data_IF_233379635528
#
_entry.id   IF_233379635528
#
_cell.length_a   1.000
_cell.length_b   1.000
_cell.length_c   1.000
_cell.angle_alpha   90.00
_cell.angle_beta   90.00
_cell.angle_gamma   90.00
#
_symmetry.space_group_name_H-M   'P 1'
#
loop_
_entity.id
_entity.type
_entity.pdbx_description
1 polymer ?
#
# COMPACT_ATOMS: atom_id res chain seq x y z
N UNK A 1 -53.22 15.36 58.24
CA UNK A 1 -52.88 14.53 58.98
C UNK A 1 -51.29 14.76 58.53
N UNK A 2 -50.32 14.39 59.39
CA UNK A 2 -48.92 15.14 60.07
C UNK A 2 -48.45 13.90 58.97
N UNK A 3 -46.94 13.99 58.55
CA UNK A 3 -45.68 13.60 58.49
C UNK A 3 -44.83 14.42 58.02
N UNK A 4 -44.04 15.54 58.59
CA UNK A 4 -42.20 15.25 58.38
C UNK A 4 -41.99 14.09 58.63
N UNK A 5 -40.88 13.64 57.53
CA UNK A 5 -39.65 13.14 58.27
C UNK A 5 -38.48 13.52 57.10
N UNK A 6 -37.83 13.82 57.94
CA UNK A 6 -35.82 14.37 57.25
C UNK A 6 -34.68 13.08 56.95
N UNK A 7 -34.38 13.51 56.19
CA UNK A 7 -32.50 12.96 56.80
C UNK A 7 -32.08 11.91 55.83
N UNK A 8 -31.09 12.26 54.30
CA UNK A 8 -29.49 12.30 54.46
C UNK A 8 -28.89 11.09 54.79
N UNK A 9 -28.52 10.07 53.93
CA UNK A 9 -27.19 9.76 54.54
C UNK A 9 -26.91 8.66 52.65
N UNK A 10 -25.70 9.86 52.00
CA UNK A 10 -24.56 9.63 50.73
C UNK A 10 -23.86 8.38 51.68
N UNK A 11 -23.76 7.26 51.36
CA UNK A 11 -23.00 6.42 51.19
C UNK A 11 -22.16 5.34 49.86
N UNK A 12 -21.36 6.36 48.65
CA UNK A 12 -20.06 5.99 48.96
C UNK A 12 -19.90 4.19 48.11
N UNK A 13 -19.11 4.59 46.84
CA UNK A 13 -17.87 3.90 46.50
C UNK A 13 -17.70 2.48 46.80
N UNK A 14 -17.81 1.60 45.30
CA UNK A 14 -17.36 0.12 45.24
C UNK A 14 -17.27 -0.35 43.53
N UNK A 15 -16.16 0.92 43.22
CA UNK A 15 -15.66 0.56 42.09
C UNK A 15 -14.98 -0.74 42.52
N UNK A 16 -14.91 -1.53 41.34
CA UNK A 16 -14.17 -2.75 41.12
C UNK A 16 -13.49 -2.62 39.81
N UNK A 17 -12.81 -2.30 39.76
CA UNK A 17 -11.90 -2.24 38.61
C UNK A 17 -10.86 -3.41 38.68
N UNK A 18 -11.10 -4.26 37.93
CA UNK A 18 -10.54 -5.46 37.09
C UNK A 18 -9.21 -4.41 36.21
N UNK A 19 -8.31 -4.84 36.44
CA UNK A 19 -7.27 -4.39 36.05
C UNK A 19 -6.79 -5.27 35.09
N UNK A 20 -7.16 -5.74 34.02
CA UNK A 20 -7.40 -6.84 33.05
C UNK A 20 -5.34 -6.37 32.66
N UNK A 21 -4.46 -6.65 33.08
CA UNK A 21 -2.86 -6.03 32.54
C UNK A 21 -2.79 -7.00 31.04
N UNK A 22 -2.96 -6.19 30.05
CA UNK A 22 -2.87 -6.52 28.48
C UNK A 22 -1.12 -6.70 28.28
N UNK A 23 -0.86 -7.63 28.52
CA UNK A 23 0.99 -7.77 28.42
C UNK A 23 0.75 -7.04 27.16
N UNK A 24 0.99 -6.19 26.28
CA UNK A 24 0.83 -6.23 25.21
C UNK A 24 2.15 -6.91 24.29
N UNK A 25 1.85 -7.88 23.74
CA UNK A 25 2.60 -8.53 22.79
C UNK A 25 3.30 -7.57 21.43
N UNK A 26 4.16 -7.03 21.23
CA UNK A 26 4.25 -5.88 20.76
C UNK A 26 4.95 -6.72 19.64
N UNK A 27 4.29 -7.51 18.44
CA UNK A 27 4.76 -8.36 17.21
C UNK A 27 5.71 -7.42 16.40
N UNK A 28 7.05 -7.47 16.49
CA UNK A 28 7.98 -7.11 15.73
C UNK A 28 7.26 -7.55 14.24
N UNK A 29 6.68 -6.91 13.55
CA UNK A 29 6.64 -7.41 12.29
C UNK A 29 8.59 -7.25 11.34
N UNK A 30 8.79 -8.52 10.66
CA UNK A 30 9.63 -8.09 9.83
C UNK A 30 9.70 -6.71 9.00
N UNK A 31 10.94 -6.27 9.33
CA UNK A 31 11.21 -4.83 8.70
C UNK A 31 11.95 -5.78 7.58
N UNK A 32 10.57 -5.40 6.29
CA UNK A 32 10.52 -6.00 4.73
C UNK A 32 12.08 -5.16 4.13
N UNK A 33 13.07 -5.45 3.52
CA UNK A 33 14.25 -5.39 3.28
C UNK A 33 13.94 -4.90 1.42
N UNK A 34 14.73 -3.31 1.89
CA UNK A 34 14.81 -2.80 0.04
C UNK A 34 15.07 -3.56 -1.12
N UNK A 35 14.23 -4.08 -2.03
CA UNK A 35 15.58 -4.86 -2.82
C UNK A 35 16.25 -3.02 -3.49
N UNK A 36 17.03 -3.50 -4.18
CA UNK A 36 18.20 -2.16 -4.53
C UNK A 36 17.38 -1.53 -6.04
N UNK A 37 17.51 -0.28 -6.12
CA UNK A 37 16.81 0.25 -7.58
C UNK A 37 17.18 0.06 -8.51
N UNK A 38 16.48 -0.64 -9.44
CA UNK A 38 16.70 -1.01 -10.68
C UNK A 38 16.88 0.69 -11.84
N UNK A 39 18.07 -0.01 -12.72
CA UNK A 39 18.79 1.27 -13.97
C UNK A 39 17.36 2.05 -14.00
N UNK A 40 17.84 3.68 -13.62
CA UNK A 40 17.30 4.35 -13.82
C UNK A 40 15.82 5.01 -13.29
N UNK A 41 15.33 3.68 -12.07
CA UNK A 41 14.30 3.70 -11.14
C UNK A 41 14.45 4.77 -9.87
N UNK A 42 15.10 5.92 -9.72
CA UNK A 42 15.31 6.29 -8.32
C UNK A 42 13.54 5.84 -7.36
N UNK A 43 13.60 6.41 -6.21
CA UNK A 43 12.67 6.08 -5.42
C UNK A 43 11.87 7.63 -5.81
N UNK A 44 10.34 7.13 -5.61
CA UNK A 44 9.60 8.11 -6.09
C UNK A 44 9.04 7.78 -7.16
N UNK A 45 8.80 6.96 -8.02
CA UNK A 45 9.19 6.59 -9.52
C UNK A 45 7.85 5.30 -9.85
N UNK A 46 7.47 5.34 -10.56
CA UNK A 46 6.85 3.72 -11.09
C UNK A 46 7.85 3.67 -12.66
N UNK A 47 8.00 2.87 -12.89
CA UNK A 47 9.28 2.16 -14.45
C UNK A 47 8.72 1.15 -14.52
N UNK A 48 9.00 0.65 -16.46
CA UNK A 48 8.72 -0.16 -17.37
C UNK A 48 9.78 0.22 -17.94
N UNK A 49 10.24 -1.53 -18.08
CA UNK A 49 10.68 -2.20 -19.16
C UNK A 49 10.62 -2.68 -20.00
N UNK A 50 11.56 -2.79 -21.04
CA UNK A 50 11.69 -3.51 -22.24
C UNK A 50 12.05 -4.86 -21.97
N UNK A 51 12.40 -5.36 -21.01
CA UNK A 51 12.77 -6.94 -20.70
C UNK A 51 12.06 -7.42 -19.55
N UNK A 52 12.02 -8.19 -18.90
CA UNK A 52 12.03 -9.16 -18.09
C UNK A 52 13.09 -8.27 -16.45
N UNK A 53 12.58 -8.85 -15.41
CA UNK A 53 13.65 -8.49 -14.61
C UNK A 53 13.72 -6.94 -14.65
N UNK A 54 13.03 -6.01 -14.65
CA UNK A 54 13.89 -4.95 -15.12
C UNK A 54 15.02 -4.30 -16.10
N UNK A 55 15.32 -5.53 -16.57
CA UNK A 55 16.61 -5.47 -17.62
C UNK A 55 15.83 -4.86 -19.09
N UNK A 56 17.15 -4.62 -19.90
CA UNK A 56 17.21 -3.94 -21.13
C UNK A 56 16.59 -1.96 -20.94
N UNK A 57 15.99 -1.55 -21.75
CA UNK A 57 15.41 -0.15 -21.93
C UNK A 57 14.48 0.47 -20.93
N UNK A 58 14.99 1.16 -19.97
CA UNK A 58 13.64 1.67 -19.12
C UNK A 58 12.69 2.38 -20.36
N UNK A 59 11.48 2.43 -20.45
CA UNK A 59 10.32 2.64 -21.43
C UNK A 59 9.65 3.64 -20.90
N UNK A 60 9.33 3.59 -19.76
CA UNK A 60 8.36 4.78 -18.63
C UNK A 60 9.37 4.90 -17.60
N UNK A 61 9.16 6.34 -16.90
CA UNK A 61 9.72 6.75 -15.72
C UNK A 61 8.31 7.35 -14.96
N UNK A 62 7.65 7.65 -14.43
CA UNK A 62 6.30 8.44 -14.01
C UNK A 62 6.68 8.93 -12.57
N UNK A 63 6.04 9.79 -11.93
CA UNK A 63 6.09 10.40 -10.44
C UNK A 63 4.38 10.36 -10.50
N UNK A 64 3.55 10.19 -11.27
CA UNK A 64 1.90 10.62 -11.42
C UNK A 64 1.43 9.90 -12.21
N UNK A 65 0.21 10.50 -12.31
CA UNK A 65 -0.56 9.26 -12.85
C UNK A 65 -0.15 9.61 -14.61
N UNK A 66 -0.67 8.24 -15.29
CA UNK A 66 -0.53 8.08 -16.84
C UNK A 66 -1.17 7.21 -17.33
N UNK A 67 -1.22 8.16 -18.89
CA UNK A 67 -2.04 6.66 -20.07
C UNK A 67 -1.22 7.21 -20.86
N UNK A 68 -1.53 5.88 -21.84
CA UNK A 68 -0.72 5.80 -23.50
C UNK A 68 -1.63 4.23 -23.63
N UNK A 69 -0.10 3.54 -24.20
CA UNK A 69 -0.23 2.65 -24.66
C UNK A 69 0.88 1.78 -24.72
N UNK A 70 1.52 1.21 -24.28
CA UNK A 70 3.23 0.73 -24.07
C UNK A 70 3.22 -0.61 -23.51
N UNK A 71 4.01 -1.41 -24.80
CA UNK A 71 3.87 -2.28 -24.39
C UNK A 71 5.90 -2.74 -23.53
N UNK A 72 5.42 -3.53 -22.53
CA UNK A 72 6.28 -3.50 -21.76
C UNK A 72 7.33 -5.29 -20.82
N UNK A 73 8.01 -5.60 -20.32
CA UNK A 73 8.69 -6.67 -20.23
C UNK A 73 8.54 -7.02 -18.87
N UNK A 74 8.84 -5.73 -18.25
CA UNK A 74 8.31 -5.79 -16.51
C UNK A 74 7.78 -4.45 -16.20
N UNK A 75 7.72 -4.37 -14.93
CA UNK A 75 6.51 -2.83 -14.09
C UNK A 75 7.64 -3.01 -12.76
N UNK A 76 8.18 -1.51 -12.15
CA UNK A 76 8.20 -1.81 -10.54
C UNK A 76 7.75 -0.41 -10.32
N UNK A 77 7.34 -0.46 -9.37
CA UNK A 77 6.82 0.57 -8.32
C UNK A 77 7.86 0.67 -7.30
N UNK A 78 8.70 1.77 -7.66
CA UNK A 78 9.57 2.51 -6.58
C UNK A 78 9.20 3.71 -6.16
N UNK A 79 7.91 3.89 -5.90
CA UNK A 79 7.88 4.49 -4.44
C UNK A 79 8.21 4.90 -3.64
N UNK A 80 7.67 5.94 -2.20
CA UNK A 80 8.00 6.03 -1.27
C UNK A 80 6.54 6.08 -0.72
N UNK A 81 6.80 5.43 1.05
CA UNK A 81 5.91 5.05 1.62
C UNK A 81 5.15 6.71 1.72
N UNK A 82 3.92 7.12 1.76
CA UNK A 82 3.29 7.98 1.45
C UNK A 82 1.85 8.03 1.87
N UNK A 83 0.95 8.57 2.36
CA UNK A 83 -0.22 7.49 3.15
C UNK A 83 -1.22 8.29 2.15
N UNK A 84 -1.79 7.03 1.08
CA UNK A 84 -2.92 7.98 0.22
C UNK A 84 -2.16 8.19 -1.25
N UNK A 85 -0.82 7.65 -1.33
CA UNK A 85 0.00 8.05 -2.72
C UNK A 85 0.91 7.25 -2.54
N UNK A 86 1.21 5.68 -2.44
CA UNK A 86 2.42 4.75 -1.99
C UNK A 86 2.38 3.55 -3.14
N UNK A 87 0.64 3.23 -3.45
CA UNK A 87 0.30 2.54 -4.13
C UNK A 87 -0.12 2.94 -5.74
N UNK A 88 0.22 1.83 -6.60
CA UNK A 88 -0.03 2.14 -8.31
C UNK A 88 -1.13 1.74 -8.53
N UNK A 89 -2.21 1.67 -9.02
CA UNK A 89 -3.44 0.65 -10.04
C UNK A 89 -2.63 0.63 -11.48
N UNK A 90 -2.29 -0.12 -11.80
CA UNK A 90 -1.78 -0.06 -13.43
C UNK A 90 -2.82 -1.09 -13.92
N UNK A 91 -3.44 -0.17 -14.91
CA UNK A 91 -4.39 -1.16 -16.04
C UNK A 91 -3.62 -1.42 -17.13
N UNK A 92 -3.91 -2.59 -17.80
CA UNK A 92 -3.58 -3.72 -18.59
C UNK A 92 -4.03 -4.36 -19.22
N UNK A 93 -3.49 -4.19 -20.33
CA UNK A 93 -4.53 -5.79 -21.53
C UNK A 93 -3.62 -6.57 -22.07
N UNK A 94 -3.89 -7.38 -22.05
CA UNK A 94 -3.32 -8.91 -22.88
C UNK A 94 -4.44 -9.66 -23.73
N UNK A 95 -4.09 -9.90 -24.95
CA UNK A 95 -4.98 -10.74 -25.90
C UNK A 95 -6.42 -9.65 -25.74
N UNK A 96 -6.48 -8.04 -25.59
CA UNK A 96 -7.48 -7.30 -25.58
C UNK A 96 -8.29 -7.31 -24.44
N UNK A 97 -7.99 -8.26 -23.29
CA UNK A 97 -8.37 -8.21 -22.10
C UNK A 97 -8.05 -7.76 -21.02
N UNK A 98 -8.52 -6.58 -20.36
CA UNK A 98 -8.44 -5.50 -19.14
C UNK A 98 -8.04 -6.40 -17.83
N UNK A 99 -6.85 -6.29 -17.52
CA UNK A 99 -6.62 -6.37 -15.93
C UNK A 99 -6.65 -5.31 -15.29
N UNK A 100 -6.53 -5.12 -13.86
CA UNK A 100 -6.34 -3.66 -13.15
C UNK A 100 -5.47 -4.46 -11.77
N UNK A 101 -4.03 -4.55 -12.23
CA UNK A 101 -3.25 -5.09 -10.44
C UNK A 101 -3.11 -3.43 -10.12
N UNK A 102 -2.94 -3.81 -8.91
CA UNK A 102 -2.12 -2.80 -7.41
C UNK A 102 -1.02 -2.90 -7.47
N UNK A 103 -0.23 -2.19 -7.26
CA UNK A 103 1.08 -2.63 -6.65
C UNK A 103 1.90 -1.41 -5.93
N UNK A 104 1.96 -2.04 -4.47
CA UNK A 104 2.95 -1.34 -3.62
C UNK A 104 4.41 -0.66 -4.00
N UNK A 105 4.95 0.19 -2.81
CA UNK A 105 5.85 0.71 -2.63
C UNK A 105 7.26 -1.01 -2.40
N UNK A 106 8.10 -0.11 -3.45
CA UNK A 106 9.57 -0.92 -2.59
C UNK A 106 10.26 -0.79 -1.34
N UNK A 107 10.78 -0.97 0.23
CA UNK A 107 10.04 -2.28 0.10
C UNK A 107 8.92 -2.24 0.41
N UNK A 108 7.66 -2.63 0.92
CA UNK A 108 6.61 -2.94 1.38
C UNK A 108 6.43 -4.22 1.58
N UNK A 109 4.95 -4.70 2.03
CA UNK A 109 4.22 -5.27 2.81
C UNK A 109 3.82 -6.52 1.45
N UNK A 110 3.60 -5.18 0.18
CA UNK A 110 2.60 -5.90 -1.26
C UNK A 110 3.94 -6.07 -2.30
N UNK A 111 2.81 -6.34 -3.48
CA UNK A 111 3.75 -6.55 -4.44
C UNK A 111 3.87 -5.12 -5.12
N UNK A 112 5.50 -5.39 -5.55
CA UNK A 112 5.94 -3.76 -6.26
C UNK A 112 6.51 -4.42 -7.96
N UNK A 113 6.66 -5.27 -8.10
CA UNK A 113 7.11 -5.40 -9.22
C UNK A 113 5.82 -6.66 -10.03
N UNK A 114 6.14 -6.82 -11.16
CA UNK A 114 6.00 -8.14 -12.12
C UNK A 114 6.55 -7.96 -13.01
N UNK A 115 7.03 -9.47 -13.91
CA UNK A 115 6.92 -9.33 -15.33
C UNK A 115 6.04 -9.40 -16.08
N UNK A 116 5.78 -9.06 -17.13
CA UNK A 116 4.93 -8.93 -18.54
C UNK A 116 5.13 -9.96 -19.00
N UNK A 117 3.73 -10.56 -19.16
CA UNK A 117 3.57 -11.60 -20.26
C UNK A 117 3.71 -11.22 -21.31
N UNK A 118 3.88 -11.95 -22.32
CA UNK A 118 3.96 -11.92 -24.07
C UNK A 118 2.56 -11.20 -24.26
N UNK A 119 2.94 -10.02 -25.00
CA UNK A 119 1.50 -9.10 -25.36
C UNK A 119 1.16 -8.35 -24.60
N UNK A 120 1.58 -8.13 -23.80
CA UNK A 120 0.84 -7.20 -22.48
C UNK A 120 1.05 -6.05 -22.80
N UNK A 121 0.04 -4.90 -22.49
CA UNK A 121 0.07 -3.80 -22.99
C UNK A 121 -0.56 -2.62 -21.91
N UNK A 122 0.39 -2.30 -20.60
CA UNK A 122 -0.22 -1.13 -19.80
C UNK A 122 -0.93 0.38 -20.96
N UNK A 123 -1.67 0.89 -20.20
CA UNK A 123 -2.62 1.63 -20.71
C UNK A 123 -2.41 2.79 -19.48
N UNK A 124 -2.42 2.30 -18.53
CA UNK A 124 -3.08 3.34 -17.42
C UNK A 124 -2.02 3.04 -16.27
N UNK A 125 -1.44 4.09 -15.25
CA UNK A 125 -0.80 4.54 -14.19
C UNK A 125 -1.53 4.75 -12.82
N UNK A 126 -2.29 5.05 -12.41
CA UNK A 126 -2.64 5.54 -10.73
C UNK A 126 -2.25 5.38 -10.13
N UNK A 127 -1.68 7.10 -9.09
CA UNK A 127 -1.30 6.68 -7.76
C UNK A 127 -2.11 6.80 -6.67
N UNK A 128 -2.51 6.53 -5.85
CA UNK A 128 -3.72 6.53 -4.99
C UNK A 128 -3.45 5.38 -4.13
N UNK A 129 -3.84 5.28 -2.66
CA UNK A 129 -3.95 4.99 -1.20
C UNK A 129 -3.64 3.56 -1.21
N UNK A 130 -4.08 3.11 -0.20
CA UNK A 130 -4.06 1.18 -0.39
C UNK A 130 -5.35 0.87 -1.35
N UNK A 131 -4.44 -0.48 -1.74
CA UNK A 131 -5.52 -1.01 -2.80
C UNK A 131 -6.70 -1.91 -1.72
#
# INVERSE_FOLDING_TARGET
>A
MRAMLTGKRLTALGAGAVATAFAGVLAVAPTASAEANPPGCGKGYFCAYSGADQSGRLLLRVAGNWSGNLAVGSIFNNGVAYPGADHVDVTSYLNGQPSTDCFHYNPGPGRYKANAEAGLRITRVVWRGEC
#
